data_IF_414271887052
#
_entry.id   IF_414271887052
#
_cell.length_a   1.000
_cell.length_b   1.000
_cell.length_c   1.000
_cell.angle_alpha   90.00
_cell.angle_beta   90.00
_cell.angle_gamma   90.00
#
_symmetry.space_group_name_H-M   'P 1'
#
loop_
_entity.id
_entity.type
_entity.pdbx_description
1 polymer ?
#
# COMPACT_ATOMS: atom_id res chain seq x y z
N UNK A 1 -0.58 27.45 7.61
CA UNK A 1 -1.24 26.47 8.46
C UNK A 1 -2.27 26.95 9.59
N UNK A 2 -3.24 26.65 9.08
CA UNK A 2 -4.46 26.89 10.29
C UNK A 2 -4.60 25.93 11.06
N UNK A 3 -4.09 26.11 12.63
CA UNK A 3 -3.98 25.02 13.82
C UNK A 3 -5.34 25.52 14.80
N UNK A 4 -6.16 24.29 14.56
CA UNK A 4 -7.38 24.09 15.17
C UNK A 4 -7.09 23.44 16.44
N UNK A 5 -7.66 24.59 17.43
CA UNK A 5 -7.75 23.76 18.85
C UNK A 5 -8.99 23.25 19.34
N UNK A 6 -8.57 21.72 19.73
CA UNK A 6 -9.90 21.22 20.35
C UNK A 6 -10.16 20.53 21.63
N UNK A 7 -11.36 20.30 22.35
CA UNK A 7 -11.38 20.07 23.45
C UNK A 7 -11.33 18.48 23.18
N UNK A 8 -10.82 17.95 24.09
CA UNK A 8 -10.70 16.29 24.71
C UNK A 8 -11.51 15.98 25.44
N UNK A 9 -13.00 15.60 24.81
CA UNK A 9 -13.81 14.94 25.83
C UNK A 9 -14.52 13.26 24.90
N UNK A 10 -14.36 12.19 26.68
CA UNK A 10 -14.13 11.27 26.40
C UNK A 10 -13.87 10.78 25.33
N UNK A 11 -11.76 10.46 25.46
CA UNK A 11 -11.04 10.37 24.65
C UNK A 11 -11.12 10.82 23.07
N UNK A 12 -12.44 11.64 22.96
CA UNK A 12 -12.47 12.24 21.28
C UNK A 12 -12.03 13.91 21.60
N UNK A 13 -11.10 14.33 20.29
CA UNK A 13 -11.00 15.48 20.16
C UNK A 13 -12.28 16.27 19.92
N UNK A 14 -13.04 17.08 20.51
CA UNK A 14 -14.69 18.15 19.72
C UNK A 14 -13.55 18.88 19.38
N UNK A 15 -13.73 19.46 18.13
CA UNK A 15 -13.72 20.61 17.57
C UNK A 15 -14.62 21.53 17.39
N UNK A 16 -14.58 22.95 17.82
CA UNK A 16 -15.90 23.41 17.26
C UNK A 16 -15.60 24.15 16.38
N UNK A 17 -16.90 24.30 15.44
CA UNK A 17 -16.19 25.01 13.98
C UNK A 17 -17.12 26.14 13.98
N UNK A 18 -17.92 26.27 15.00
CA UNK A 18 -18.89 27.30 14.91
C UNK A 18 -18.30 29.30 15.17
N UNK A 19 -16.94 29.22 15.62
CA UNK A 19 -16.31 30.53 16.18
C UNK A 19 -15.87 30.26 14.60
N UNK A 20 -15.93 29.76 13.38
CA UNK A 20 -15.62 29.95 11.99
C UNK A 20 -16.89 31.13 11.38
N UNK A 21 -16.74 32.20 11.25
CA UNK A 21 -17.84 32.96 10.79
C UNK A 21 -17.29 33.58 9.61
N UNK A 22 -16.80 32.50 8.44
CA UNK A 22 -16.28 32.71 6.95
C UNK A 22 -17.75 31.69 6.49
N UNK A 23 -18.19 32.24 5.28
CA UNK A 23 -19.08 31.69 4.68
C UNK A 23 -18.83 30.61 3.80
N UNK A 24 -17.18 30.93 3.36
CA UNK A 24 -16.48 30.08 2.49
C UNK A 24 -15.56 28.88 3.13
N UNK A 25 -15.95 28.70 3.99
CA UNK A 25 -15.06 27.26 4.67
C UNK A 25 -16.23 26.53 3.70
N UNK A 26 -15.18 25.65 2.76
CA UNK A 26 -15.48 24.83 2.23
C UNK A 26 -14.60 23.92 3.39
N UNK A 27 -14.96 22.97 3.89
CA UNK A 27 -14.60 21.60 4.25
C UNK A 27 -13.71 21.28 3.08
N UNK A 28 -12.49 20.88 3.52
CA UNK A 28 -11.88 20.33 2.34
C UNK A 28 -12.59 18.87 1.91
N UNK A 29 -13.67 18.69 1.79
CA UNK A 29 -14.45 17.69 0.76
C UNK A 29 -14.26 17.94 -0.34
N UNK A 30 -12.88 17.42 -1.10
CA UNK A 30 -12.32 16.98 -2.26
C UNK A 30 -14.09 16.28 -2.56
N UNK A 31 -14.43 17.37 -3.87
CA UNK A 31 -15.77 17.03 -4.05
C UNK A 31 -15.34 15.80 -5.50
N UNK A 32 -15.14 14.33 -4.75
CA UNK A 32 -14.67 13.34 -5.50
C UNK A 32 -15.34 12.95 -5.89
N UNK A 33 -15.93 12.48 -7.62
CA UNK A 33 -16.66 12.02 -8.34
C UNK A 33 -17.19 10.74 -7.39
N UNK A 34 -18.32 10.39 -6.99
CA UNK A 34 -18.78 9.45 -6.33
C UNK A 34 -18.40 7.89 -6.30
N UNK A 35 -17.93 7.50 -8.01
CA UNK A 35 -17.17 6.75 -7.99
C UNK A 35 -15.59 6.30 -7.38
N UNK A 36 -14.80 7.56 -7.29
CA UNK A 36 -13.89 7.81 -6.73
C UNK A 36 -13.68 7.82 -5.25
N UNK A 37 -14.71 8.18 -4.87
CA UNK A 37 -15.18 7.71 -3.27
C UNK A 37 -15.33 6.72 -2.85
N UNK A 38 -15.64 5.71 -3.87
CA UNK A 38 -16.22 4.26 -3.44
C UNK A 38 -15.08 3.41 -3.83
N UNK A 39 -13.97 4.53 -4.70
CA UNK A 39 -12.91 3.14 -5.02
C UNK A 39 -11.67 3.45 -3.95
N UNK A 40 -12.12 4.52 -3.30
CA UNK A 40 -10.95 4.29 -1.78
C UNK A 40 -11.47 4.09 -0.55
N UNK A 41 -13.13 4.24 -0.25
CA UNK A 41 -13.74 3.19 0.68
C UNK A 41 -13.59 1.81 0.41
N UNK A 42 -13.32 1.29 -0.88
CA UNK A 42 -13.51 -0.18 -0.75
C UNK A 42 -12.13 -0.73 -0.80
N UNK A 43 -10.68 0.05 -0.76
CA UNK A 43 -9.43 -0.24 -0.49
C UNK A 43 -8.21 -0.33 -1.65
N UNK A 44 -9.19 0.84 -2.43
CA UNK A 44 -8.42 0.82 -3.92
C UNK A 44 -8.84 -0.21 -4.88
N UNK A 45 -10.00 -0.47 -4.68
CA UNK A 45 -10.73 -1.52 -5.85
C UNK A 45 -10.89 -0.89 -6.88
N UNK A 46 -11.04 -2.14 -8.36
CA UNK A 46 -10.65 -1.62 -9.31
C UNK A 46 -11.82 -0.92 -9.71
N UNK A 47 -11.65 0.01 -10.78
CA UNK A 47 -13.12 0.64 -11.32
C UNK A 47 -14.07 -0.56 -12.16
N UNK A 48 -13.54 -1.70 -12.87
CA UNK A 48 -13.97 -2.44 -13.69
C UNK A 48 -14.60 -3.99 -12.34
N UNK A 49 -13.87 -3.47 -11.00
CA UNK A 49 -14.79 -4.38 -9.93
C UNK A 49 -16.02 -4.16 -9.55
N UNK A 50 -15.68 -2.70 -8.90
CA UNK A 50 -16.76 -1.71 -8.59
C UNK A 50 -17.88 -1.07 -9.99
N UNK A 51 -18.08 -1.49 -10.97
CA UNK A 51 -18.84 -1.71 -11.54
C UNK A 51 -19.47 -2.77 -11.95
N UNK A 52 -18.91 -3.99 -11.52
CA UNK A 52 -19.65 -5.31 -11.40
C UNK A 52 -19.84 -5.76 -10.61
N UNK A 53 -19.37 -5.16 -8.96
CA UNK A 53 -20.27 -5.67 -7.71
C UNK A 53 -21.77 -4.69 -7.78
N UNK A 54 -21.37 -3.39 -8.13
CA UNK A 54 -22.71 -2.02 -8.48
C UNK A 54 -23.87 -3.54 -9.31
N UNK A 55 -23.49 -3.63 -10.71
CA UNK A 55 -24.28 -4.17 -11.41
C UNK A 55 -25.04 -5.41 -10.70
N UNK A 56 -24.01 -6.02 -9.49
CA UNK A 56 -24.81 -7.59 -9.82
C UNK A 56 -25.45 -7.23 -8.03
N UNK A 57 -25.58 -5.77 -7.32
CA UNK A 57 -26.10 -5.64 -6.22
C UNK A 57 -25.56 -6.57 -4.85
N UNK A 58 -24.35 -6.80 -4.89
CA UNK A 58 -23.99 -7.95 -4.20
C UNK A 58 -23.30 -6.98 -2.61
N UNK A 59 -23.17 -5.60 -2.76
CA UNK A 59 -22.82 -4.69 -2.03
C UNK A 59 -23.97 -4.02 -1.33
N UNK A 60 -24.36 -3.92 -0.20
CA UNK A 60 -25.21 -3.03 0.42
C UNK A 60 -24.67 -1.92 0.60
N UNK A 61 -25.30 -1.04 -0.03
CA UNK A 61 -25.05 0.73 0.28
C UNK A 61 -24.53 1.06 -0.54
N UNK A 62 -23.49 0.62 -1.79
CA UNK A 62 -22.99 0.65 -3.18
C UNK A 62 -24.66 1.25 -3.77
N UNK A 63 -24.08 2.65 -4.61
CA UNK A 63 -25.04 3.23 -5.19
C UNK A 63 -24.53 2.35 -6.57
N UNK A 64 -25.65 2.72 -7.17
CA UNK A 64 -25.91 2.53 -9.33
C UNK A 64 -25.46 3.58 -9.67
N UNK A 65 -24.56 4.03 -10.04
CA UNK A 65 -23.40 5.10 -10.80
C UNK A 65 -22.41 4.27 -11.73
N UNK A 66 -21.79 4.75 -12.71
CA UNK A 66 -21.06 4.83 -13.59
C UNK A 66 -19.54 5.02 -12.88
N UNK A 67 -18.90 3.80 -13.38
CA UNK A 67 -17.63 3.55 -12.94
C UNK A 67 -16.39 3.26 -13.79
N UNK A 68 -16.33 4.23 -14.78
CA UNK A 68 -15.42 4.81 -15.64
C UNK A 68 -13.68 4.76 -15.44
N UNK A 69 -13.56 4.84 -15.97
CA UNK A 69 -11.70 4.57 -16.13
C UNK A 69 -11.06 6.19 -16.66
N UNK A 70 -11.39 7.25 -16.39
CA UNK A 70 -11.43 8.20 -16.69
C UNK A 70 -9.74 8.50 -16.59
N UNK A 71 -9.57 8.34 -15.47
CA UNK A 71 -7.94 8.93 -14.77
C UNK A 71 -8.00 7.60 -13.91
N UNK A 72 -6.54 7.55 -13.75
CA UNK A 72 -5.16 6.89 -12.75
C UNK A 72 -5.27 7.31 -11.68
N UNK A 73 -5.11 6.03 -10.53
CA UNK A 73 -5.05 6.65 -9.37
C UNK A 73 -3.46 5.89 -9.37
N UNK A 74 -2.79 7.14 -8.76
CA UNK A 74 -1.09 7.50 -8.52
C UNK A 74 -1.37 6.50 -7.68
N UNK A 75 -1.56 5.86 -6.20
CA UNK A 75 -1.68 5.57 -5.28
C UNK A 75 -1.44 3.84 -5.65
N UNK A 76 -2.54 3.90 -6.60
CA UNK A 76 -2.62 2.33 -6.98
C UNK A 76 -1.47 1.98 -8.39
N UNK A 77 -1.07 2.56 -8.98
CA UNK A 77 -0.17 2.68 -9.58
C UNK A 77 0.93 2.36 -9.19
N UNK A 78 1.65 3.26 -8.25
CA UNK A 78 2.94 3.08 -7.40
C UNK A 78 2.69 1.60 -6.87
N UNK A 79 1.87 1.40 -6.13
CA UNK A 79 0.91 -0.07 -5.86
C UNK A 79 1.34 -1.17 -6.32
N UNK A 80 0.97 -1.04 -7.50
CA UNK A 80 0.54 -2.44 -8.24
C UNK A 80 2.20 -2.26 -9.08
N UNK A 81 3.17 -1.65 -9.31
CA UNK A 81 4.14 -1.70 -10.42
C UNK A 81 5.04 -2.60 -9.75
N UNK A 82 5.35 -3.23 -10.91
CA UNK A 82 5.98 -4.82 -10.55
C UNK A 82 7.38 -4.14 -10.35
N UNK A 83 8.36 -4.81 -9.99
CA UNK A 83 9.92 -4.63 -10.60
C UNK A 83 10.01 -5.97 -12.05
N UNK A 84 11.05 -4.95 -13.31
CA UNK A 84 10.89 -5.57 -14.35
C UNK A 84 11.90 -6.83 -14.19
N UNK A 85 11.37 -7.94 -14.60
CA UNK A 85 12.12 -9.27 -14.78
C UNK A 85 13.61 -9.13 -14.68
N UNK A 86 14.53 -9.62 -14.37
CA UNK A 86 16.13 -9.92 -14.69
C UNK A 86 16.21 -10.70 -15.96
N UNK A 87 16.93 -9.64 -16.47
CA UNK A 87 17.78 -11.02 -18.15
C UNK A 87 17.84 -12.22 -17.26
N UNK A 88 17.40 -13.69 -17.79
CA UNK A 88 18.30 -14.50 -17.15
C UNK A 88 19.33 -14.53 -18.21
N UNK A 89 20.43 -15.16 -17.48
CA UNK A 89 21.59 -14.99 -17.49
C UNK A 89 22.18 -16.91 -17.43
N UNK A 90 22.54 -17.63 -18.78
CA UNK A 90 22.79 -18.42 -19.31
C UNK A 90 23.85 -19.04 -19.87
N UNK A 91 24.90 -18.18 -19.09
CA UNK A 91 26.43 -18.20 -19.02
C UNK A 91 27.04 -18.86 -17.76
N UNK A 92 27.35 -20.51 -18.50
CA UNK A 92 27.79 -21.05 -17.45
C UNK A 92 28.83 -20.58 -17.18
N UNK A 93 29.22 -20.10 -16.02
CA UNK A 93 30.88 -19.10 -15.55
C UNK A 93 31.89 -20.00 -15.69
N UNK A 94 31.27 -21.99 -15.37
CA UNK A 94 32.59 -22.65 -14.71
C UNK A 94 32.77 -23.92 -15.99
N UNK A 95 33.74 -24.42 -16.34
CA UNK A 95 33.83 -25.06 -16.79
C UNK A 95 34.44 -26.39 -16.30
N UNK A 96 34.96 -26.51 -14.87
CA UNK A 96 35.09 -28.05 -13.90
C UNK A 96 34.30 -27.82 -12.88
N UNK A 97 34.30 -28.98 -12.05
CA UNK A 97 33.53 -29.15 -10.48
C UNK A 97 34.95 -27.95 -9.90
N UNK A 98 34.01 -27.43 -9.09
CA UNK A 98 34.76 -26.47 -8.10
C UNK A 98 35.20 -24.94 -8.51
N UNK A 99 34.92 -24.70 -9.30
CA UNK A 99 35.40 -23.64 -10.09
C UNK A 99 34.86 -22.22 -9.66
N UNK A 100 33.33 -22.23 -8.90
CA UNK A 100 32.29 -21.29 -8.27
C UNK A 100 31.73 -21.94 -7.55
N UNK A 101 32.27 -21.29 -5.87
CA UNK A 101 31.25 -22.03 -4.87
C UNK A 101 30.25 -21.04 -4.08
N UNK A 102 28.88 -20.71 -4.46
CA UNK A 102 28.10 -19.67 -3.87
C UNK A 102 28.14 -20.72 -2.71
N UNK A 103 28.11 -19.41 -1.76
CA UNK A 103 27.58 -19.95 -0.03
C UNK A 103 26.82 -18.45 0.43
N UNK A 104 25.42 -18.62 1.21
CA UNK A 104 24.53 -18.12 2.02
C UNK A 104 25.33 -17.68 3.33
N UNK A 105 24.84 -16.61 3.75
CA UNK A 105 25.84 -16.51 5.24
C UNK A 105 24.13 -15.66 6.05
N UNK A 106 23.72 -16.30 6.48
CA UNK A 106 22.57 -16.70 7.58
C UNK A 106 23.03 -16.08 8.82
N UNK A 107 22.12 -14.92 9.46
CA UNK A 107 22.97 -14.26 11.07
C UNK A 107 21.54 -15.20 11.70
N UNK A 108 22.75 -15.94 12.47
CA UNK A 108 21.58 -16.82 14.00
C UNK A 108 21.30 -15.45 14.72
N UNK A 109 20.05 -15.70 15.07
CA UNK A 109 19.44 -14.27 15.93
C UNK A 109 20.21 -14.35 17.67
N UNK A 110 20.03 -13.12 18.22
CA UNK A 110 21.12 -12.65 19.51
C UNK A 110 21.67 -13.13 20.69
N UNK A 111 21.00 -14.72 20.83
CA UNK A 111 20.97 -15.07 21.92
C UNK A 111 22.13 -16.46 21.89
N UNK A 112 23.09 -15.77 21.38
CA UNK A 112 24.57 -16.84 21.71
C UNK A 112 25.65 -15.65 22.10
N UNK A 113 25.76 -16.09 23.54
CA UNK A 113 27.16 -15.80 24.56
C UNK A 113 27.34 -16.91 25.02
N UNK A 114 28.83 -17.16 24.90
CA UNK A 114 29.89 -16.40 25.20
C UNK A 114 31.32 -17.31 24.43
N UNK A 115 31.99 -16.82 23.53
CA UNK A 115 33.16 -17.12 23.14
C UNK A 115 33.35 -16.88 21.71
N UNK A 116 32.52 -17.59 20.71
CA UNK A 116 33.41 -17.24 19.43
C UNK A 116 32.00 -16.71 18.91
N UNK A 117 32.40 -15.90 17.60
CA UNK A 117 31.20 -15.92 16.22
C UNK A 117 30.53 -16.87 15.54
N UNK A 118 29.78 -17.53 15.87
CA UNK A 118 29.00 -18.84 15.10
C UNK A 118 28.50 -17.98 14.03
N UNK A 119 28.90 -18.14 12.77
CA UNK A 119 28.55 -18.10 11.65
C UNK A 119 27.95 -19.26 11.37
N UNK A 120 26.59 -19.31 10.60
CA UNK A 120 26.17 -20.96 9.24
C UNK A 120 26.08 -20.14 8.11
N UNK A 121 27.30 -21.31 7.61
CA UNK A 121 26.81 -21.31 6.16
C UNK A 121 25.54 -22.37 5.80
N UNK A 122 25.26 -21.98 4.66
CA UNK A 122 24.08 -23.15 3.50
C UNK A 122 24.71 -22.95 2.26
N UNK A 123 24.38 -24.54 1.69
CA UNK A 123 24.85 -24.24 0.53
C UNK A 123 22.71 -23.72 -0.38
N UNK A 124 22.94 -22.98 -0.80
CA UNK A 124 21.89 -22.37 -1.84
C UNK A 124 21.81 -23.96 -2.63
N UNK A 125 20.33 -23.89 -2.60
CA UNK A 125 20.02 -25.08 -3.54
C UNK A 125 19.25 -24.64 -4.91
#
# INVERSE_FOLDING_TARGET
>A
MNLFSGQRIDNVYKIDLSTIENPNLKCLSTQTQESWLWHRRLGHASMHTLSKISRLNIVRGLPKISFDKDHLCDICQMGKQVRSSFKSINDISTTKPLELLHMDLFWSHPNIKFGGKTIWLSNCR
#
